data_IF_002616409030
#
_entry.id   IF_002616409030
#
_cell.length_a   1.000
_cell.length_b   1.000
_cell.length_c   1.000
_cell.angle_alpha   90.00
_cell.angle_beta   90.00
_cell.angle_gamma   90.00
#
_symmetry.space_group_name_H-M   'P 1'
#
loop_
_entity.id
_entity.type
_entity.pdbx_description
1 polymer ?
#
# COMPACT_ATOMS: atom_id res chain seq x y z
N UNK A 1 7.78 23.42 -8.22
CA UNK A 1 5.94 22.68 -7.78
C UNK A 1 5.71 22.35 -8.66
N UNK A 2 4.26 21.81 -8.01
CA UNK A 2 3.74 20.30 -8.92
C UNK A 2 3.20 21.06 -9.64
N UNK A 3 2.55 20.25 -10.93
CA UNK A 3 1.77 20.53 -11.77
C UNK A 3 0.45 20.52 -11.99
N UNK A 4 -0.54 21.20 -11.95
CA UNK A 4 -1.97 21.03 -12.08
C UNK A 4 -2.85 20.28 -12.22
N UNK A 5 -2.66 19.58 -13.44
CA UNK A 5 -2.75 18.25 -13.73
C UNK A 5 -2.57 17.48 -13.36
N UNK A 6 -1.49 16.85 -12.22
CA UNK A 6 -1.26 15.91 -11.90
C UNK A 6 -2.16 16.06 -10.43
N UNK A 7 -2.03 17.29 -10.02
CA UNK A 7 -3.07 17.14 -8.77
C UNK A 7 -4.40 17.01 -9.21
N UNK A 8 -4.91 17.20 -10.23
CA UNK A 8 -6.30 17.13 -10.21
C UNK A 8 -6.17 15.25 -11.04
N UNK A 9 -5.14 14.84 -11.40
CA UNK A 9 -5.52 13.14 -11.71
C UNK A 9 -5.38 12.41 -10.45
N UNK A 10 -4.36 13.17 -9.75
CA UNK A 10 -3.93 12.29 -8.51
C UNK A 10 -5.16 12.54 -7.34
N UNK A 11 -6.10 13.58 -7.97
CA UNK A 11 -7.28 13.55 -6.92
C UNK A 11 -8.65 12.65 -7.24
N UNK A 12 -9.23 12.56 -9.02
CA UNK A 12 -9.71 12.14 -9.44
C UNK A 12 -9.63 10.68 -10.00
N UNK A 13 -8.65 10.05 -9.93
CA UNK A 13 -8.05 9.00 -9.45
C UNK A 13 -8.18 8.26 -8.28
N UNK A 14 -7.95 8.73 -7.11
CA UNK A 14 -8.25 8.74 -6.16
C UNK A 14 -9.32 8.61 -5.89
N UNK A 15 -10.28 9.55 -6.10
CA UNK A 15 -11.84 9.25 -6.08
C UNK A 15 -12.47 8.27 -6.75
N UNK A 16 -11.89 8.39 -7.53
CA UNK A 16 -12.31 6.94 -8.63
C UNK A 16 -12.26 5.25 -7.69
N UNK A 17 -11.13 5.20 -7.51
CA UNK A 17 -10.91 4.08 -6.84
C UNK A 17 -11.46 3.59 -5.54
N UNK A 18 -11.26 4.82 -5.00
CA UNK A 18 -12.03 5.15 -3.67
C UNK A 18 -13.81 4.68 -3.09
N UNK A 19 -14.31 4.98 -4.57
CA UNK A 19 -16.05 4.86 -4.69
C UNK A 19 -15.95 3.62 -5.51
N UNK A 20 -15.11 2.90 -5.96
CA UNK A 20 -15.22 1.67 -6.78
C UNK A 20 -14.79 0.72 -5.71
N UNK A 21 -14.11 0.92 -5.03
CA UNK A 21 -13.53 -0.11 -4.11
C UNK A 21 -14.43 -0.04 -2.67
N UNK A 22 -14.88 1.21 -2.39
CA UNK A 22 -15.95 1.39 -1.06
C UNK A 22 -17.44 0.18 -1.78
N UNK A 23 -17.98 0.47 -2.87
CA UNK A 23 -18.99 0.09 -3.49
C UNK A 23 -19.05 -1.55 -3.22
N UNK A 24 -17.07 -2.05 -4.07
CA UNK A 24 -17.38 -3.47 -4.20
C UNK A 24 -16.92 -4.51 -3.22
N UNK A 25 -16.13 -3.84 -2.16
CA UNK A 25 -15.21 -4.51 -1.29
C UNK A 25 -15.64 -4.01 0.40
N UNK A 26 -16.51 -2.72 0.48
CA UNK A 26 -16.87 -2.36 1.49
C UNK A 26 -15.81 -1.39 2.28
N UNK A 27 -16.06 -0.37 3.23
CA UNK A 27 -14.95 0.63 3.64
C UNK A 27 -13.54 0.19 4.12
N UNK A 28 -13.85 -1.15 4.40
CA UNK A 28 -12.86 -1.61 5.45
C UNK A 28 -11.77 -2.34 4.50
N UNK A 29 -11.81 -2.30 3.16
CA UNK A 29 -10.65 -2.34 1.98
C UNK A 29 -9.77 -1.23 1.65
N UNK A 30 -10.34 0.01 2.19
CA UNK A 30 -9.72 1.23 1.80
C UNK A 30 -8.53 1.31 3.11
N UNK A 31 -8.15 0.20 4.06
CA UNK A 31 -7.29 0.33 5.37
C UNK A 31 -5.92 -0.60 4.38
N UNK A 32 -6.06 -0.88 3.38
CA UNK A 32 -4.96 -1.44 2.81
C UNK A 32 -3.54 0.23 2.31
N UNK A 33 -2.68 -0.64 2.69
CA UNK A 33 -1.68 0.45 2.85
C UNK A 33 -1.82 1.73 1.90
N UNK A 34 -2.06 0.68 0.37
CA UNK A 34 -1.57 1.36 -0.98
C UNK A 34 -2.94 2.22 -1.21
N UNK A 35 -4.00 1.55 -0.47
CA UNK A 35 -5.05 2.60 -0.63
C UNK A 35 -5.21 4.02 0.12
N UNK A 36 -4.78 3.59 1.77
CA UNK A 36 -4.19 4.85 2.48
C UNK A 36 -3.17 5.51 2.05
N UNK A 37 -1.98 4.61 1.08
CA UNK A 37 -1.36 6.12 0.32
C UNK A 37 -1.59 7.01 -0.51
N UNK A 38 -2.37 6.16 -1.24
CA UNK A 38 -3.48 6.61 -2.56
C UNK A 38 -3.89 8.20 -1.65
N UNK A 39 -4.74 8.02 -0.82
CA UNK A 39 -5.82 8.71 -0.31
C UNK A 39 -4.50 10.09 0.44
N UNK A 40 -3.89 9.66 0.67
CA UNK A 40 -2.77 10.55 1.77
C UNK A 40 -1.95 11.33 0.35
N UNK A 41 -1.65 10.84 -0.73
CA UNK A 41 -0.93 11.40 -1.62
C UNK A 41 -2.02 12.59 -1.78
N UNK A 42 -3.34 12.90 -1.99
CA UNK A 42 -4.52 13.54 -2.25
C UNK A 42 -3.91 15.25 -1.54
N UNK A 43 -3.51 15.69 -0.26
CA UNK A 43 -3.44 16.39 0.65
C UNK A 43 -1.64 16.52 -0.14
N UNK A 44 -1.35 15.69 -0.16
CA UNK A 44 0.61 16.05 -0.05
C UNK A 44 0.62 16.61 -0.90
N UNK A 45 -0.16 16.35 -2.53
CA UNK A 45 0.10 17.07 -3.51
C UNK A 45 -0.35 18.20 -3.92
N UNK A 46 -1.68 18.31 -3.40
CA UNK A 46 -2.15 20.17 -3.21
C UNK A 46 -1.33 20.86 -2.40
N UNK A 47 -0.89 20.62 -1.16
CA UNK A 47 0.08 21.18 -0.04
C UNK A 47 1.58 20.90 -0.40
N UNK A 48 1.87 20.51 -1.73
CA UNK A 48 3.43 20.41 -2.03
C UNK A 48 4.35 19.84 -0.75
N UNK A 49 3.51 18.77 0.00
CA UNK A 49 4.33 18.45 1.33
C UNK A 49 5.29 17.40 1.26
N UNK A 50 6.77 17.70 1.54
CA UNK A 50 7.96 16.12 1.90
C UNK A 50 7.44 15.84 2.82
N UNK A 51 6.76 16.08 3.96
CA UNK A 51 6.17 14.94 4.92
C UNK A 51 5.23 14.12 4.22
N UNK A 52 4.19 14.45 3.63
CA UNK A 52 2.96 13.46 3.55
C UNK A 52 3.30 12.60 2.68
N UNK A 53 4.12 12.91 1.66
CA UNK A 53 4.87 12.03 0.50
C UNK A 53 5.62 11.01 1.31
N UNK A 54 6.69 11.58 1.90
CA UNK A 54 7.39 10.82 2.61
C UNK A 54 6.72 9.54 3.23
N UNK A 55 5.56 9.74 4.19
CA UNK A 55 5.08 9.27 5.13
C UNK A 55 4.43 8.12 3.89
N UNK A 56 3.60 8.78 2.69
CA UNK A 56 2.97 7.57 2.34
C UNK A 56 4.01 6.87 1.26
N UNK A 57 4.95 7.14 0.98
CA UNK A 57 6.40 6.37 0.63
C UNK A 57 6.46 5.13 1.34
N UNK A 58 6.86 5.54 2.43
CA UNK A 58 7.18 4.71 3.99
C UNK A 58 6.15 3.30 4.27
N UNK A 59 4.98 3.71 4.20
CA UNK A 59 3.93 3.03 4.08
C UNK A 59 3.67 1.94 2.76
N UNK A 60 4.01 2.32 1.87
CA UNK A 60 4.10 1.24 0.59
C UNK A 60 4.93 1.33 -0.22
N UNK A 61 5.58 1.93 -0.55
CA UNK A 61 6.49 2.33 -1.60
C UNK A 61 7.54 1.08 -2.08
N UNK A 62 7.79 0.33 -0.93
CA UNK A 62 8.51 -0.62 -1.20
C UNK A 62 8.03 -2.01 -1.40
N UNK A 63 6.98 -2.31 -0.92
CA UNK A 63 5.37 -3.31 -1.11
C UNK A 63 5.32 -2.75 -2.77
N UNK A 64 4.97 -1.89 -3.14
CA UNK A 64 4.38 -1.44 -4.93
C UNK A 64 5.61 -1.46 -5.73
N UNK A 65 6.57 -1.79 -5.42
CA UNK A 65 7.68 -1.57 -6.01
C UNK A 65 8.19 -3.21 -5.93
N UNK A 66 7.92 -4.16 -5.34
CA UNK A 66 7.89 -5.54 -4.97
C UNK A 66 6.69 -6.73 -5.95
N UNK A 67 5.21 -5.80 -6.14
CA UNK A 67 4.41 -6.12 -6.18
C UNK A 67 4.81 -6.28 -8.01
N UNK A 68 5.05 -4.57 -8.61
CA UNK A 68 5.42 -4.78 -10.07
C UNK A 68 6.46 -5.67 -10.38
N UNK A 69 7.57 -6.02 -9.74
CA UNK A 69 8.36 -6.83 -10.04
C UNK A 69 7.86 -8.15 -10.45
N UNK A 70 7.04 -8.56 -9.29
CA UNK A 70 6.31 -10.06 -9.09
C UNK A 70 5.43 -10.19 -10.15
N UNK A 71 4.81 -8.88 -10.17
CA UNK A 71 3.82 -9.10 -11.86
C UNK A 71 4.24 -9.36 -12.97
N UNK A 72 5.60 -8.62 -13.25
CA UNK A 72 6.49 -8.81 -14.30
C UNK A 72 7.29 -9.87 -14.32
N UNK A 73 7.98 -10.88 -13.22
CA UNK A 73 7.83 -11.88 -13.38
C UNK A 73 6.92 -12.89 -13.89
N UNK A 74 5.86 -12.99 -13.03
CA UNK A 74 4.62 -14.09 -13.26
C UNK A 74 3.97 -13.71 -14.91
N UNK A 75 4.13 -12.50 -15.57
CA UNK A 75 3.84 -12.23 -16.58
C UNK A 75 4.75 -12.87 -17.69
N UNK A 76 5.93 -12.89 -18.00
CA UNK A 76 7.22 -13.01 -18.47
C UNK A 76 7.49 -14.79 -18.52
N UNK A 77 7.45 -15.22 -17.53
CA UNK A 77 7.61 -16.20 -16.68
C UNK A 77 6.67 -17.71 -16.44
N UNK A 78 5.10 -16.77 -16.35
CA UNK A 78 4.53 -17.92 -15.82
C UNK A 78 4.57 -18.39 -14.05
N UNK A 79 6.04 -17.96 -13.97
CA UNK A 79 6.00 -18.58 -12.60
C UNK A 79 5.18 -17.86 -11.19
N UNK A 80 4.59 -18.54 -10.77
CA UNK A 80 4.00 -18.29 -9.51
C UNK A 80 4.29 -18.42 -7.81
N UNK A 81 4.66 -16.90 -7.92
CA UNK A 81 5.03 -16.38 -6.29
C UNK A 81 3.39 -17.35 -5.48
N UNK A 82 3.97 -17.02 -4.26
CA UNK A 82 3.30 -17.70 -2.97
C UNK A 82 1.70 -16.98 -3.07
N UNK A 83 0.95 -16.81 -3.78
CA UNK A 83 -0.46 -16.76 -4.06
C UNK A 83 -0.74 -15.00 -3.80
N UNK A 84 0.28 -14.56 -3.86
CA UNK A 84 0.43 -12.59 -3.81
C UNK A 84 -0.36 -12.27 -4.93
N UNK A 85 -0.61 -12.59 -6.41
CA UNK A 85 -1.00 -11.97 -7.36
C UNK A 85 -2.02 -12.67 -7.68
N UNK A 86 -2.55 -13.92 -7.14
CA UNK A 86 -3.35 -14.64 -7.87
C UNK A 86 -4.55 -13.92 -7.80
N UNK A 87 -5.12 -12.94 -7.45
CA UNK A 87 -6.16 -12.09 -7.75
C UNK A 87 -6.12 -11.61 -8.62
N UNK A 88 -4.75 -10.97 -9.47
CA UNK A 88 -5.48 -10.47 -10.59
C UNK A 88 -5.03 -11.49 -12.00
N UNK A 89 -5.38 -12.84 -11.21
CA UNK A 89 -5.50 -14.36 -12.58
C UNK A 89 -6.45 -14.66 -12.57
N UNK A 90 -7.24 -14.67 -11.66
CA UNK A 90 -8.47 -15.16 -11.20
C UNK A 90 -9.62 -14.80 -12.28
N UNK A 91 -10.04 -15.74 -13.04
CA UNK A 91 -10.91 -15.81 -13.84
C UNK A 91 -12.30 -14.87 -13.11
N UNK A 92 -12.56 -15.33 -12.26
CA UNK A 92 -14.05 -15.09 -10.78
C UNK A 92 -14.10 -13.85 -11.32
N UNK A 93 -12.58 -12.75 -11.03
CA UNK A 93 -12.95 -11.63 -10.28
C UNK A 93 -12.64 -10.69 -11.51
N UNK A 94 -13.72 -9.61 -11.68
CA UNK A 94 -14.31 -8.81 -12.66
C UNK A 94 -12.76 -7.91 -13.31
N UNK A 95 -12.52 -8.14 -14.87
CA UNK A 95 -11.16 -7.83 -15.27
C UNK A 95 -11.16 -6.32 -15.02
N UNK A 96 -12.29 -5.59 -14.48
CA UNK A 96 -12.38 -4.14 -14.67
C UNK A 96 -11.52 -3.46 -12.85
N UNK A 97 -11.67 -4.60 -12.29
CA UNK A 97 -10.95 -4.80 -10.98
C UNK A 97 -10.09 -5.27 -10.78
N UNK A 98 -9.11 -6.05 -11.76
CA UNK A 98 -8.14 -6.14 -11.90
C UNK A 98 -7.17 -4.87 -12.56
N UNK A 99 -7.62 -4.17 -13.71
CA UNK A 99 -7.47 -3.17 -14.29
C UNK A 99 -6.86 -2.14 -13.21
N UNK A 100 -8.15 -2.22 -12.50
CA UNK A 100 -7.74 -0.78 -11.33
C UNK A 100 -6.83 -1.39 -10.26
N UNK A 101 -6.65 -2.43 -9.92
CA UNK A 101 -5.74 -3.06 -9.44
C UNK A 101 -4.14 -2.57 -9.95
N UNK A 102 -3.60 -2.06 -11.18
CA UNK A 102 -3.10 -1.92 -11.80
C UNK A 102 -2.02 -0.54 -11.17
N UNK A 103 -3.34 0.18 -10.69
CA UNK A 103 -2.81 1.64 -9.71
C UNK A 103 -1.68 1.79 -9.15
N UNK A 104 -0.80 0.73 -8.58
CA UNK A 104 0.25 0.15 -7.73
C UNK A 104 1.28 1.04 -8.72
N UNK A 105 0.97 0.76 -10.14
CA UNK A 105 2.34 0.80 -10.82
C UNK A 105 2.35 2.74 -11.02
N UNK A 106 1.30 3.28 -11.11
CA UNK A 106 0.98 4.78 -11.42
C UNK A 106 1.35 4.98 -10.00
N UNK A 107 1.01 4.91 -9.12
CA UNK A 107 1.35 5.29 -7.47
C UNK A 107 2.75 5.05 -7.12
N UNK A 108 3.73 4.03 -7.27
CA UNK A 108 5.09 3.99 -7.57
C UNK A 108 5.43 4.93 -8.23
N UNK A 109 5.46 4.89 -8.98
CA UNK A 109 6.06 6.29 -10.36
C UNK A 109 5.89 7.81 -9.56
N UNK A 110 4.60 7.71 -9.45
CA UNK A 110 4.28 8.94 -8.43
C UNK A 110 4.86 9.30 -7.77
N UNK A 111 5.11 8.34 -6.41
CA UNK A 111 5.90 8.63 -4.97
C UNK A 111 7.34 8.91 -5.39
N UNK A 112 7.76 8.41 -6.36
CA UNK A 112 9.13 8.70 -7.20
C UNK A 112 9.51 10.07 -7.39
N UNK A 113 8.28 10.41 -8.27
CA UNK A 113 8.69 11.71 -9.12
C UNK A 113 8.51 12.81 -7.85
N UNK A 114 7.45 12.90 -7.04
CA UNK A 114 6.56 13.39 -5.84
C UNK A 114 8.28 13.59 -4.94
N UNK A 115 8.97 12.43 -4.84
CA UNK A 115 10.56 12.36 -3.60
C UNK A 115 11.48 13.43 -4.43
N UNK A 116 11.61 12.80 -5.65
CA UNK A 116 12.40 13.80 -6.35
C UNK A 116 12.21 15.36 -6.89
N UNK A 117 10.84 15.92 -6.31
CA UNK A 117 10.62 17.09 -6.39
C UNK A 117 10.44 18.14 -5.00
N UNK A 118 10.31 17.10 -4.16
CA UNK A 118 9.80 17.69 -2.78
C UNK A 118 10.88 17.37 -1.76
N UNK A 119 11.96 16.10 -2.12
CA UNK A 119 12.47 15.74 -1.26
C UNK A 119 12.33 14.57 -0.64
N UNK A 120 13.07 13.88 0.73
CA UNK A 120 12.35 13.18 1.54
C UNK A 120 12.72 14.01 3.06
N UNK A 121 11.79 13.61 3.85
CA UNK A 121 11.61 14.28 5.13
C UNK A 121 11.59 12.88 6.01
N UNK A 122 12.83 12.98 7.33
CA UNK A 122 13.28 12.29 8.26
C UNK A 122 11.82 11.98 9.23
N UNK A 123 11.29 12.93 9.37
CA UNK A 123 9.66 13.22 10.02
C UNK A 123 8.87 11.91 9.80
N UNK A 124 8.96 11.26 8.73
CA UNK A 124 7.95 10.72 8.33
C UNK A 124 8.09 9.42 9.13
N UNK A 125 9.30 8.49 9.25
CA UNK A 125 9.58 7.49 9.91
C UNK A 125 9.09 6.95 11.50
N UNK A 126 9.29 8.32 11.83
CA UNK A 126 7.87 7.68 13.54
C UNK A 126 6.21 8.04 13.25
N UNK A 127 6.23 8.50 12.40
CA UNK A 127 4.85 8.27 11.35
C UNK A 127 4.14 7.28 11.16
N UNK A 128 5.11 7.03 10.15
CA UNK A 128 5.27 5.77 9.54
C UNK A 128 4.77 4.40 10.38
N UNK A 129 5.37 4.50 11.82
CA UNK A 129 5.51 3.48 12.79
C UNK A 129 4.43 3.59 13.30
N UNK A 130 4.27 4.56 14.12
CA UNK A 130 2.91 5.06 14.72
C UNK A 130 1.78 4.92 13.85
N UNK A 131 1.60 4.66 12.70
CA UNK A 131 0.69 4.66 11.10
C UNK A 131 0.12 3.09 11.61
N UNK A 132 1.18 2.34 10.98
CA UNK A 132 1.34 0.84 11.20
C UNK A 132 1.25 0.37 12.59
N UNK A 133 1.59 0.56 13.43
CA UNK A 133 0.93 0.45 15.01
C UNK A 133 -0.57 0.47 15.34
N UNK A 134 -1.42 1.75 14.49
CA UNK A 134 -2.78 1.68 14.56
C UNK A 134 -3.64 1.19 13.79
N UNK A 135 -3.24 1.56 12.03
CA UNK A 135 -3.52 0.54 11.37
C UNK A 135 -4.32 -0.73 11.23
N UNK A 136 -2.69 -1.67 11.71
CA UNK A 136 -3.14 -3.04 11.71
C UNK A 136 -4.06 -3.40 12.64
N UNK A 137 -3.90 -3.00 14.21
CA UNK A 137 -4.57 -3.10 14.83
C UNK A 137 -6.55 -3.16 14.31
N UNK A 138 -6.58 -1.60 14.00
CA UNK A 138 -7.45 -0.95 13.31
C UNK A 138 -8.28 -1.69 12.14
N UNK A 139 -7.51 -2.59 11.24
CA UNK A 139 -7.59 -3.28 10.15
C UNK A 139 -8.07 -4.30 10.71
N UNK A 140 -7.59 -5.50 11.70
CA UNK A 140 -8.35 -6.81 12.32
C UNK A 140 -9.57 -6.43 12.98
N UNK A 141 -9.90 -5.52 13.43
CA UNK A 141 -11.26 -4.92 14.42
C UNK A 141 -12.39 -5.05 13.53
N UNK A 142 -11.77 -4.04 12.53
CA UNK A 142 -13.15 -3.39 11.54
C UNK A 142 -13.37 -4.09 10.11
N UNK A 143 -12.55 -5.20 9.63
CA UNK A 143 -12.33 -5.84 9.05
C UNK A 143 -12.99 -7.47 9.15
N UNK A 144 -13.71 -8.12 8.17
CA UNK A 144 -14.10 -9.24 8.09
C UNK A 144 -12.73 -10.18 8.22
N UNK A 145 -12.48 -11.04 8.91
CA UNK A 145 -11.33 -11.99 8.45
C UNK A 145 -11.01 -13.10 7.31
N UNK A 146 -12.08 -12.97 6.59
CA UNK A 146 -12.16 -13.41 5.07
C UNK A 146 -10.97 -12.83 4.20
N UNK A 147 -11.50 -11.37 4.00
CA UNK A 147 -10.79 -10.68 3.42
C UNK A 147 -9.40 -10.16 3.60
N UNK A 148 -8.88 -10.52 5.11
CA UNK A 148 -7.14 -10.98 5.41
C UNK A 148 -6.36 -9.21 4.27
N UNK A 149 -7.05 -8.07 5.16
CA UNK A 149 -6.80 -6.90 4.29
C UNK A 149 -5.19 -6.61 5.38
N UNK A 150 -4.38 -6.34 4.79
CA UNK A 150 -2.91 -6.01 5.35
C UNK A 150 -2.56 -7.33 6.27
N UNK A 151 -2.68 -8.51 5.44
CA UNK A 151 -2.64 -9.98 6.47
C UNK A 151 -2.60 -9.81 7.90
N UNK A 152 -3.68 -8.97 8.42
CA UNK A 152 -3.85 -9.17 9.75
C UNK A 152 -4.44 -10.38 10.13
N UNK A 153 -4.63 -11.37 9.82
CA UNK A 153 -4.73 -12.97 10.16
C UNK A 153 -3.74 -13.67 9.61
N UNK A 154 -2.94 -13.58 9.04
CA UNK A 154 -1.39 -14.65 8.05
C UNK A 154 -1.23 -14.16 6.70
N UNK A 155 -0.05 -14.03 6.53
CA UNK A 155 0.43 -14.12 5.18
C UNK A 155 0.09 -14.63 4.29
N UNK A 156 -0.61 -14.03 3.28
CA UNK A 156 -1.49 -14.61 1.99
C UNK A 156 -2.53 -13.70 1.77
N UNK A 157 -3.62 -14.53 0.60
CA UNK A 157 -4.50 -13.46 0.18
C UNK A 157 -5.52 -13.88 1.11
N UNK A 158 -6.47 -13.63 0.70
CA UNK A 158 -8.21 -13.87 1.07
C UNK A 158 -8.18 -15.34 1.42
N UNK A 159 -9.30 -15.59 2.86
CA UNK A 159 -9.09 -16.27 3.43
C UNK A 159 -7.86 -17.25 4.27
N UNK A 160 -6.99 -16.87 3.96
CA UNK A 160 -5.44 -16.83 4.76
C UNK A 160 -5.59 -16.77 6.07
N UNK A 161 -5.48 -17.50 6.86
CA UNK A 161 -5.35 -17.44 8.22
C UNK A 161 -4.07 -18.75 8.65
N UNK A 162 -3.20 -18.13 10.27
CA UNK A 162 -2.48 -18.34 10.27
C UNK A 162 -2.88 -18.83 11.64
N UNK A 163 -2.27 -20.22 12.55
CA UNK A 163 -2.95 -20.71 13.73
C UNK A 163 -1.91 -20.72 14.42
N UNK A 164 -0.23 -20.56 14.18
CA UNK A 164 0.92 -20.99 14.97
C UNK A 164 0.84 -20.00 16.08
N UNK A 165 0.82 -18.54 15.73
CA UNK A 165 0.95 -17.62 16.99
C UNK A 165 -0.91 -17.21 18.08
N UNK A 166 -0.93 -16.89 18.67
CA UNK A 166 -2.00 -16.40 19.38
C UNK A 166 -2.43 -14.73 18.37
N UNK A 167 -3.32 -14.51 18.26
CA UNK A 167 -3.90 -13.55 17.24
C UNK A 167 -3.13 -12.22 17.36
N UNK A 168 -2.92 -11.63 19.00
CA UNK A 168 -2.38 -10.17 19.26
C UNK A 168 -0.97 -10.18 18.75
N UNK A 169 -0.17 -12.17 19.54
CA UNK A 169 1.12 -12.41 19.50
C UNK A 169 1.65 -12.62 17.66
N UNK A 170 0.98 -12.52 16.88
CA UNK A 170 1.44 -12.52 15.57
C UNK A 170 1.15 -10.97 15.04
N UNK A 171 0.18 -10.59 15.11
CA UNK A 171 -0.06 -8.72 14.85
C UNK A 171 1.17 -7.63 15.23
N UNK A 172 1.34 -7.91 17.00
CA UNK A 172 2.68 -7.65 17.40
C UNK A 172 3.92 -8.03 16.62
N UNK A 173 4.32 -8.87 16.46
CA UNK A 173 5.32 -9.80 15.31
C UNK A 173 4.77 -8.62 13.54
N UNK A 174 4.05 -8.87 13.23
CA UNK A 174 3.39 -8.00 12.06
C UNK A 174 3.92 -6.45 11.90
N UNK A 175 3.39 -5.99 12.57
CA UNK A 175 3.71 -4.53 13.34
C UNK A 175 5.45 -3.92 13.22
N UNK A 176 5.82 -4.97 14.53
CA UNK A 176 7.95 -5.01 14.25
C UNK A 176 8.29 -5.66 13.05
N UNK A 177 7.97 -6.78 11.75
CA UNK A 177 8.55 -6.65 11.03
C UNK A 177 8.54 -6.10 10.20
N UNK A 178 7.07 -5.14 9.74
CA UNK A 178 6.60 -3.71 9.14
C UNK A 178 7.77 -3.01 9.20
N UNK A 179 7.92 -2.08 10.60
CA UNK A 179 8.95 -1.35 10.77
C UNK A 179 10.58 -1.90 10.84
N UNK A 180 10.49 -2.89 11.32
CA UNK A 180 12.20 -3.73 10.67
C UNK A 180 12.60 -3.77 9.56
N UNK A 181 11.66 -4.42 8.38
CA UNK A 181 11.90 -4.62 7.14
C UNK A 181 11.21 -4.39 6.35
N UNK A 182 10.66 -3.15 6.54
CA UNK A 182 9.84 -2.08 5.52
C UNK A 182 10.48 -1.00 5.39
N UNK A 183 10.05 -0.38 6.68
CA UNK A 183 9.77 1.12 6.92
C UNK A 183 11.24 1.66 7.53
N UNK A 184 11.92 0.88 8.10
CA UNK A 184 13.57 0.95 8.52
C UNK A 184 14.07 1.52 6.75
N UNK A 185 14.57 0.02 6.39
CA UNK A 185 15.22 0.01 4.76
C UNK A 185 14.65 1.22 4.00
N UNK A 186 13.65 0.90 3.87
CA UNK A 186 13.17 2.44 2.98
C UNK A 186 13.55 3.41 3.42
N UNK A 187 13.67 4.15 5.05
CA UNK A 187 14.08 5.07 5.07
C UNK A 187 15.22 5.77 5.22
N UNK A 188 15.85 4.37 5.02
CA UNK A 188 17.31 4.82 5.30
C UNK A 188 18.24 4.80 3.05
N UNK A 189 17.31 4.06 2.94
CA UNK A 189 17.37 4.30 1.16
C UNK A 189 16.72 5.42 0.49
N UNK A 190 15.75 6.12 1.22
CA UNK A 190 15.07 7.31 0.85
C UNK A 190 15.47 8.87 1.09
N UNK A 191 16.26 8.22 2.17
CA UNK A 191 16.81 9.42 2.76
C UNK A 191 18.13 9.67 2.53
N UNK A 192 19.22 8.51 1.28
CA UNK A 192 19.93 8.71 0.55
C UNK A 192 19.85 8.91 -0.59
N UNK A 193 19.09 8.79 -0.98
CA UNK A 193 18.15 9.01 -2.62
C UNK A 193 17.82 10.56 -2.77
N UNK A 194 17.18 10.97 -1.82
CA UNK A 194 16.15 12.23 -1.89
C UNK A 194 16.65 13.52 -0.95
#
# INVERSE_FOLDING_TARGET
MIPLWLKLLTTLGTAAIVVIYWHRYGPGNLLWFCDLSLILLVPAVWLESSLLTSLAALLVLLPLLAWTLLLGIRLLTGWREAGLLDYMFESERPWLLRLLSLFHIPLAALLLYLLGQLGYDERALPLAALSVGLVLPLTRWLTPPERNVNWVHGIGGEGTRQQSLPAWGYLLCLVLIAIALIHLPSHWLLFRLF
#
